data_IF_631060196206
#
_entry.id   IF_631060196206
#
_cell.length_a   1.000
_cell.length_b   1.000
_cell.length_c   1.000
_cell.angle_alpha   90.00
_cell.angle_beta   90.00
_cell.angle_gamma   90.00
#
_symmetry.space_group_name_H-M   'P 1'
#
loop_
_entity.id
_entity.type
_entity.pdbx_description
1 polymer ?
#
# COMPACT_ATOMS: atom_id res chain seq x y z
N UNK A 1 42.13 57.75 3.72
CA UNK A 1 42.29 56.31 3.11
C UNK A 1 42.15 55.53 3.74
N UNK A 2 43.06 54.93 5.39
CA UNK A 2 42.89 54.20 6.48
C UNK A 2 41.61 54.31 7.01
N UNK A 3 41.08 55.30 7.27
CA UNK A 3 39.87 55.19 8.20
C UNK A 3 38.23 54.79 7.67
N UNK A 4 38.25 55.22 6.08
CA UNK A 4 37.84 54.40 5.08
C UNK A 4 37.66 52.37 5.18
N UNK A 5 38.72 52.22 5.02
CA UNK A 5 39.14 50.31 4.79
C UNK A 5 38.58 50.07 6.68
N UNK A 6 38.70 50.91 7.73
CA UNK A 6 38.38 50.25 8.88
C UNK A 6 37.32 50.36 8.78
N UNK A 7 35.80 51.21 8.59
CA UNK A 7 34.81 51.65 8.56
C UNK A 7 34.02 50.27 8.07
N UNK A 8 34.92 50.11 6.95
CA UNK A 8 34.13 49.36 5.73
C UNK A 8 34.26 47.18 6.58
N UNK A 9 35.33 47.41 7.47
CA UNK A 9 35.29 46.17 7.96
C UNK A 9 34.57 45.92 9.11
N UNK A 10 34.27 47.22 9.49
CA UNK A 10 33.12 47.22 10.82
C UNK A 10 31.98 46.78 10.41
N UNK A 11 31.29 46.71 9.23
CA UNK A 11 29.91 46.94 9.23
C UNK A 11 30.02 45.74 8.22
N UNK A 12 31.09 44.77 7.54
CA UNK A 12 31.27 43.97 6.79
C UNK A 12 30.88 42.72 7.92
N UNK A 13 31.62 42.51 8.99
CA UNK A 13 31.94 42.17 10.15
C UNK A 13 29.88 42.05 11.16
N UNK A 14 29.66 43.19 10.92
CA UNK A 14 28.15 43.60 11.58
C UNK A 14 27.17 42.72 10.80
N UNK A 15 27.23 42.83 9.33
CA UNK A 15 26.45 42.31 8.29
C UNK A 15 26.49 40.61 8.74
N UNK A 16 27.99 40.33 8.72
CA UNK A 16 28.22 39.00 8.97
C UNK A 16 27.38 38.57 9.82
N UNK A 17 27.20 38.75 11.19
CA UNK A 17 26.61 38.72 12.44
C UNK A 17 25.33 38.47 12.50
N UNK A 18 24.70 39.42 11.59
CA UNK A 18 23.36 39.58 11.15
C UNK A 18 22.82 38.10 10.42
N UNK A 19 23.72 37.67 9.36
CA UNK A 19 23.15 37.11 8.89
C UNK A 19 23.84 35.52 9.47
N UNK A 20 24.56 35.35 10.13
CA UNK A 20 24.95 34.29 10.79
C UNK A 20 23.89 34.15 11.76
N UNK A 21 23.01 34.87 12.21
CA UNK A 21 22.03 34.98 13.27
C UNK A 21 20.57 33.71 12.34
N UNK A 22 20.63 34.68 11.22
CA UNK A 22 19.20 34.28 10.61
C UNK A 22 19.60 32.74 9.73
N UNK A 23 20.70 32.82 9.38
CA UNK A 23 21.43 31.46 8.88
C UNK A 23 20.85 30.58 10.45
N UNK A 24 21.32 30.54 11.44
CA UNK A 24 21.00 29.91 12.50
C UNK A 24 19.26 29.67 12.79
N UNK A 25 18.79 30.49 12.47
CA UNK A 25 17.07 30.83 12.71
C UNK A 25 16.76 30.13 11.93
N UNK A 26 16.99 29.86 10.60
CA UNK A 26 16.50 29.14 9.62
C UNK A 26 17.12 27.45 9.62
N UNK A 27 18.21 27.15 9.97
CA UNK A 27 18.58 25.98 10.76
C UNK A 27 17.76 25.21 11.34
N UNK A 28 16.97 25.96 12.62
CA UNK A 28 16.33 25.26 13.48
C UNK A 28 14.44 25.35 13.14
N UNK A 29 14.23 26.31 12.30
CA UNK A 29 13.09 26.19 10.93
C UNK A 29 13.12 24.67 10.61
N UNK A 30 14.00 24.62 9.65
CA UNK A 30 14.04 23.34 8.96
C UNK A 30 14.67 22.62 9.49
N UNK A 31 15.11 21.89 10.47
CA UNK A 31 15.04 20.91 11.02
C UNK A 31 13.94 20.73 12.63
N UNK A 32 13.21 21.84 12.30
CA UNK A 32 11.82 21.08 13.13
C UNK A 32 10.86 20.95 11.85
N UNK A 33 10.81 21.47 10.62
CA UNK A 33 10.14 20.60 9.54
C UNK A 33 10.58 19.41 9.32
N UNK A 34 11.89 18.98 8.59
CA UNK A 34 12.00 17.99 8.66
C UNK A 34 12.00 16.94 9.65
N UNK A 35 11.93 17.02 10.73
CA UNK A 35 11.29 16.20 12.03
C UNK A 35 10.07 15.95 12.18
N UNK A 36 9.04 16.92 11.64
CA UNK A 36 7.72 17.06 11.90
C UNK A 36 7.43 16.06 10.83
N UNK A 37 7.36 16.32 9.25
CA UNK A 37 7.38 15.07 7.97
C UNK A 37 7.62 14.06 7.94
N UNK A 38 9.45 14.37 9.07
CA UNK A 38 9.68 12.11 9.12
C UNK A 38 8.68 11.87 10.16
N UNK A 39 8.24 12.37 11.37
CA UNK A 39 7.22 11.93 12.20
C UNK A 39 5.72 11.57 11.52
N UNK A 40 5.08 12.36 10.33
CA UNK A 40 4.46 11.94 9.34
C UNK A 40 4.47 10.99 9.06
N UNK A 41 5.92 10.34 7.45
CA UNK A 41 5.88 9.26 7.11
C UNK A 41 5.62 7.92 7.77
N UNK A 42 6.71 7.95 9.08
CA UNK A 42 6.37 6.81 9.87
C UNK A 42 4.94 6.51 10.64
N UNK A 43 3.97 7.39 10.66
CA UNK A 43 2.83 7.29 10.87
C UNK A 43 2.12 6.73 9.59
N UNK A 44 2.09 7.17 8.44
CA UNK A 44 1.93 6.87 7.18
C UNK A 44 2.48 5.34 6.94
N UNK A 45 3.85 5.29 7.39
CA UNK A 45 4.13 3.88 7.18
C UNK A 45 3.03 2.74 7.89
N UNK A 46 2.92 2.99 9.31
CA UNK A 46 2.44 2.16 10.21
C UNK A 46 0.92 1.46 9.29
N UNK A 47 -0.09 2.57 9.30
CA UNK A 47 -1.59 3.20 7.98
C UNK A 47 -1.54 2.01 7.28
N UNK A 48 0.10 2.00 6.16
CA UNK A 48 0.54 1.52 5.18
C UNK A 48 -0.22 0.05 5.32
N UNK A 49 0.90 -0.76 6.36
CA UNK A 49 1.07 -2.33 6.91
C UNK A 49 -0.18 -2.16 7.81
N UNK A 50 -1.20 -1.61 8.20
CA UNK A 50 -2.19 -1.83 8.25
C UNK A 50 -3.02 -2.43 7.31
N UNK A 51 -3.75 -1.14 6.43
CA UNK A 51 -4.00 -1.64 5.05
C UNK A 51 -3.91 -2.63 4.04
N UNK A 52 -2.42 -3.52 4.32
CA UNK A 52 -1.56 -4.27 3.93
C UNK A 52 -2.30 -5.67 4.69
N UNK A 53 -2.46 -5.92 5.98
CA UNK A 53 -3.06 -6.65 7.21
C UNK A 53 -4.10 -6.32 6.54
N UNK A 54 -5.43 -5.73 6.50
CA UNK A 54 -6.93 -5.62 5.81
C UNK A 54 -7.13 -6.47 4.98
N UNK A 55 -6.07 -5.71 4.12
CA UNK A 55 -6.44 -6.26 2.49
C UNK A 55 -6.44 -7.95 2.70
N UNK A 56 -5.06 -8.59 3.48
CA UNK A 56 -4.69 -9.81 3.57
C UNK A 56 -6.11 -10.70 3.73
N UNK A 57 -6.51 -9.83 5.47
CA UNK A 57 -7.80 -10.79 5.92
C UNK A 57 -8.78 -10.80 4.86
N UNK A 58 -9.72 -9.58 3.80
CA UNK A 58 -10.39 -9.67 2.97
C UNK A 58 -9.81 -10.53 1.99
N UNK A 59 -8.73 -10.91 1.46
CA UNK A 59 -8.79 -11.82 0.38
C UNK A 59 -8.93 -13.17 1.51
N UNK A 60 -8.34 -13.65 2.41
CA UNK A 60 -9.19 -14.48 3.54
C UNK A 60 -10.07 -15.04 3.12
N UNK A 61 -11.13 -14.19 3.57
CA UNK A 61 -12.55 -14.32 4.19
C UNK A 61 -13.11 -14.57 2.64
N UNK A 62 -12.99 -13.82 1.96
CA UNK A 62 -13.24 -13.96 0.30
C UNK A 62 -13.07 -15.08 -0.67
N UNK A 63 -11.73 -15.26 -0.56
CA UNK A 63 -11.12 -16.48 -1.34
C UNK A 63 -11.54 -17.89 -0.68
N UNK A 64 -10.80 -18.04 0.44
CA UNK A 64 -10.83 -19.02 1.31
C UNK A 64 -12.43 -19.81 2.08
N UNK A 65 -12.66 -18.83 2.78
CA UNK A 65 -13.58 -18.60 2.81
C UNK A 65 -14.83 -18.59 2.19
N UNK A 66 -15.58 -18.01 1.72
CA UNK A 66 -17.16 -17.72 0.85
C UNK A 66 -16.96 -18.76 -0.29
N UNK A 67 -15.56 -18.12 -1.08
CA UNK A 67 -15.59 -18.89 -2.40
C UNK A 67 -15.84 -20.40 -2.20
N UNK A 68 -15.52 -21.50 -1.09
CA UNK A 68 -15.68 -22.35 -0.99
C UNK A 68 -16.93 -22.99 -0.39
N UNK A 69 -17.72 -22.60 0.21
CA UNK A 69 -18.99 -22.85 0.47
C UNK A 69 -19.92 -22.21 -0.82
N UNK A 70 -19.57 -21.27 -1.44
CA UNK A 70 -20.25 -21.26 -2.90
C UNK A 70 -20.08 -22.48 -3.81
N UNK A 71 -19.10 -22.63 -3.74
CA UNK A 71 -18.86 -24.10 -4.63
C UNK A 71 -19.55 -24.65 -4.24
N UNK A 72 -19.08 -25.60 -3.02
CA UNK A 72 -19.93 -26.80 -2.16
C UNK A 72 -21.98 -26.71 -2.80
N UNK A 73 -22.21 -25.28 -2.40
CA UNK A 73 -23.32 -24.95 -2.38
C UNK A 73 -23.70 -25.10 -4.13
N UNK A 74 -23.33 -24.65 -4.74
CA UNK A 74 -23.60 -25.19 -6.61
C UNK A 74 -22.88 -26.43 -7.28
N UNK A 75 -22.30 -27.06 -6.81
CA UNK A 75 -21.84 -28.66 -6.68
C UNK A 75 -23.18 -29.13 -5.99
N UNK A 76 -24.06 -28.92 -4.98
CA UNK A 76 -24.76 -29.99 -4.39
C UNK A 76 -26.03 -29.59 -5.25
N UNK A 77 -26.25 -28.93 -5.26
CA UNK A 77 -27.10 -28.39 -6.39
C UNK A 77 -27.44 -28.83 -7.40
N UNK A 78 -26.71 -28.77 -8.49
CA UNK A 78 -26.57 -29.51 -9.74
C UNK A 78 -26.46 -31.29 -9.22
N UNK A 79 -25.26 -31.65 -7.84
CA UNK A 79 -25.71 -33.06 -8.25
C UNK A 79 -27.33 -33.40 -7.70
N UNK A 80 -28.02 -32.71 -6.60
CA UNK A 80 -29.45 -33.03 -6.39
C UNK A 80 -30.39 -32.99 -8.09
N UNK A 81 -29.87 -32.37 -8.64
CA UNK A 81 -30.81 -31.81 -9.86
C UNK A 81 -30.66 -33.13 -10.87
N UNK A 82 -29.22 -33.83 -10.70
CA UNK A 82 -28.56 -35.32 -11.51
C UNK A 82 -29.11 -36.34 -10.96
N UNK A 83 -29.11 -36.34 -9.36
CA UNK A 83 -30.01 -37.25 -9.33
C UNK A 83 -31.64 -38.01 -8.97
N UNK A 84 -32.07 -36.82 -9.18
CA UNK A 84 -33.23 -36.41 -9.55
C UNK A 84 -33.63 -37.05 -10.90
N UNK A 85 -32.87 -36.91 -12.21
CA UNK A 85 -33.35 -37.06 -13.12
C UNK A 85 -32.64 -38.61 -13.67
N UNK A 86 -31.66 -39.26 -12.49
CA UNK A 86 -30.96 -40.41 -13.37
C UNK A 86 -32.16 -40.91 -12.24
N UNK A 87 -32.83 -41.06 -11.39
CA UNK A 87 -34.16 -42.16 -10.91
C UNK A 87 -35.39 -42.39 -11.70
N UNK A 88 -35.36 -41.30 -12.87
CA UNK A 88 -36.38 -41.48 -13.62
C UNK A 88 -36.36 -42.37 -14.18
N UNK A 89 -37.48 -43.29 -14.90
CA UNK A 89 -37.41 -44.27 -15.52
C UNK A 89 -38.68 -44.32 -16.51
N UNK A 90 -37.62 -44.15 -18.06
CA UNK A 90 -38.56 -43.32 -18.90
C UNK A 90 -39.19 -45.14 -19.37
N UNK A 91 -40.35 -44.83 -19.89
CA UNK A 91 -41.38 -45.29 -20.75
C UNK A 91 -41.22 -45.74 -22.05
N UNK A 92 -40.73 -44.72 -22.70
CA UNK A 92 -40.30 -44.59 -23.85
C UNK A 92 -39.24 -44.19 -24.74
N UNK A 93 -38.87 -44.50 -25.60
CA UNK A 93 -37.29 -43.67 -26.70
C UNK A 93 -37.45 -42.49 -26.47
N UNK A 94 -38.98 -41.92 -26.43
CA UNK A 94 -38.95 -40.20 -26.49
C UNK A 94 -38.68 -39.75 -25.05
N UNK A 95 -38.97 -40.19 -24.13
CA UNK A 95 -38.87 -40.27 -22.69
C UNK A 95 -37.01 -40.49 -22.18
N UNK A 96 -36.57 -41.58 -22.57
CA UNK A 96 -35.48 -41.77 -22.70
C UNK A 96 -34.28 -40.35 -23.67
N UNK A 97 -34.49 -40.24 -24.74
CA UNK A 97 -33.97 -38.82 -24.81
C UNK A 97 -34.47 -37.48 -24.45
N UNK A 98 -35.44 -37.05 -23.89
CA UNK A 98 -35.96 -36.26 -22.93
C UNK A 98 -34.80 -35.83 -21.67
N UNK A 99 -34.91 -37.41 -20.87
CA UNK A 99 -34.15 -37.44 -19.51
C UNK A 99 -32.67 -37.40 -20.11
N UNK A 100 -32.07 -37.82 -21.37
CA UNK A 100 -30.33 -37.25 -20.99
C UNK A 100 -30.36 -36.18 -21.98
N UNK A 101 -31.53 -35.57 -22.74
CA UNK A 101 -31.22 -34.05 -22.78
C UNK A 101 -31.03 -32.94 -21.62
N UNK A 102 -31.74 -33.62 -20.83
CA UNK A 102 -31.95 -32.81 -19.69
C UNK A 102 -30.82 -33.00 -19.09
N UNK A 103 -30.30 -34.11 -19.02
CA UNK A 103 -29.05 -34.32 -18.15
C UNK A 103 -27.80 -33.97 -18.75
N UNK A 104 -27.77 -33.58 -19.91
CA UNK A 104 -26.39 -32.76 -20.62
C UNK A 104 -26.93 -31.18 -20.18
N UNK A 105 -28.00 -30.91 -19.89
CA UNK A 105 -28.29 -29.25 -19.89
C UNK A 105 -28.16 -28.81 -18.51
N UNK A 106 -28.21 -29.83 -17.68
CA UNK A 106 -27.67 -29.60 -16.37
C UNK A 106 -26.30 -29.67 -16.37
N UNK A 107 -25.41 -30.99 -17.25
CA UNK A 107 -24.33 -30.80 -16.99
C UNK A 107 -23.43 -29.25 -17.60
N UNK A 108 -24.27 -28.83 -18.60
CA UNK A 108 -23.62 -27.73 -19.21
C UNK A 108 -23.87 -26.61 -18.62
N UNK A 109 -25.16 -26.23 -17.80
CA UNK A 109 -24.88 -24.99 -16.99
C UNK A 109 -23.89 -25.55 -15.85
N UNK A 110 -23.99 -26.54 -15.31
CA UNK A 110 -22.82 -27.02 -14.22
C UNK A 110 -21.15 -26.20 -14.66
N UNK A 111 -21.14 -26.60 -16.14
CA UNK A 111 -19.54 -26.23 -16.36
C UNK A 111 -19.72 -24.75 -16.63
N UNK A 112 -20.61 -24.16 -17.28
CA UNK A 112 -20.75 -22.76 -17.43
C UNK A 112 -20.90 -22.06 -16.45
N UNK A 113 -21.18 -22.03 -15.00
CA UNK A 113 -21.12 -21.81 -13.77
C UNK A 113 -19.74 -21.79 -13.16
N UNK A 114 -19.19 -23.10 -13.40
CA UNK A 114 -17.61 -23.78 -13.08
C UNK A 114 -16.64 -22.45 -13.68
N UNK A 115 -17.06 -22.58 -15.23
CA UNK A 115 -15.75 -21.36 -16.06
C UNK A 115 -16.30 -19.74 -15.47
N UNK A 116 -17.33 -19.51 -15.54
CA UNK A 116 -17.69 -17.89 -14.95
C UNK A 116 -16.84 -18.10 -13.80
N UNK A 117 -16.79 -18.81 -12.34
CA UNK A 117 -16.03 -18.87 -11.74
C UNK A 117 -14.63 -18.96 -11.54
N UNK A 118 -14.18 -19.65 -12.39
CA UNK A 118 -12.75 -19.67 -13.05
C UNK A 118 -12.48 -18.16 -13.42
N UNK A 119 -12.69 -17.85 -14.58
CA UNK A 119 -12.72 -16.10 -15.15
C UNK A 119 -12.42 -15.40 -13.91
N UNK A 120 -13.23 -15.50 -12.98
CA UNK A 120 -13.78 -14.30 -11.81
C UNK A 120 -12.29 -14.18 -10.91
N UNK A 121 -11.97 -15.66 -10.46
CA UNK A 121 -10.81 -15.86 -9.68
C UNK A 121 -9.41 -15.55 -10.85
N UNK A 122 -9.12 -15.78 -11.83
CA UNK A 122 -8.41 -15.02 -13.22
C UNK A 122 -7.93 -13.69 -12.66
N UNK A 123 -9.43 -12.99 -12.80
CA UNK A 123 -9.28 -11.24 -12.69
C UNK A 123 -8.95 -10.77 -11.04
N UNK A 124 -9.21 -11.70 -10.38
CA UNK A 124 -8.63 -11.40 -8.50
C UNK A 124 -6.97 -12.03 -8.51
N UNK A 125 -6.90 -12.79 -9.37
CA UNK A 125 -5.11 -13.05 -9.21
C UNK A 125 -4.46 -12.30 -10.37
N UNK A 126 -4.76 -11.65 -11.16
CA UNK A 126 -4.25 -10.54 -11.81
C UNK A 126 -4.36 -9.14 -10.48
N UNK A 127 -5.37 -8.82 -10.03
CA UNK A 127 -5.27 -7.58 -8.96
C UNK A 127 -4.57 -8.32 -8.18
N UNK A 128 -4.10 -9.26 -7.59
CA UNK A 128 -2.97 -9.61 -6.43
C UNK A 128 -2.00 -9.16 -7.34
N UNK A 129 -1.25 -9.72 -8.25
CA UNK A 129 -0.33 -9.25 -9.27
C UNK A 129 0.57 -7.68 -9.50
N UNK A 130 -0.65 -7.29 -9.89
CA UNK A 130 -1.06 -5.80 -9.42
C UNK A 130 -0.55 -5.03 -8.14
N UNK A 131 -1.04 -5.76 -7.02
CA UNK A 131 -0.63 -5.20 -5.72
C UNK A 131 0.65 -5.61 -5.22
N UNK A 132 1.34 -6.97 -5.84
CA UNK A 132 2.76 -7.26 -5.42
C UNK A 132 3.89 -6.15 -5.87
N UNK A 133 2.97 -6.24 -6.91
CA UNK A 133 4.53 -5.36 -8.15
C UNK A 133 4.16 -3.56 -7.32
N UNK A 134 3.32 -3.43 -6.89
CA UNK A 134 3.16 -2.00 -5.93
C UNK A 134 4.32 -2.01 -4.85
N UNK A 135 4.15 -3.37 -3.80
CA UNK A 135 4.92 -3.49 -2.80
C UNK A 135 6.19 -3.63 -3.33
N UNK A 136 6.68 -4.34 -4.31
CA UNK A 136 7.76 -4.33 -4.82
C UNK A 136 8.56 -2.98 -5.24
N UNK A 137 7.80 -2.10 -5.69
CA UNK A 137 8.50 -0.95 -5.95
C UNK A 137 8.22 -0.32 -4.62
N UNK A 138 7.72 -0.09 -3.90
CA UNK A 138 7.64 0.68 -2.90
C UNK A 138 8.82 0.16 -1.65
N UNK A 139 8.95 -1.26 -1.60
CA UNK A 139 10.40 -1.69 -0.86
C UNK A 139 11.77 -1.50 -1.47
N UNK A 140 11.80 -1.33 -3.23
CA UNK A 140 12.82 -0.49 -3.58
C UNK A 140 13.35 0.48 -3.33
N UNK A 141 12.22 1.73 -3.15
CA UNK A 141 12.36 3.36 -2.96
C UNK A 141 13.08 2.69 -1.28
N UNK A 142 12.10 2.04 -0.96
CA UNK A 142 12.97 1.78 0.91
C UNK A 142 14.28 1.74 0.95
N UNK A 143 15.17 0.68 -0.22
CA UNK A 143 16.43 0.09 -0.19
C UNK A 143 17.27 1.03 -0.50
N UNK A 144 16.79 2.13 -1.43
CA UNK A 144 17.06 3.48 -2.68
C UNK A 144 17.87 3.90 -1.19
N UNK A 145 16.35 4.61 -0.41
CA UNK A 145 16.66 5.61 0.78
C UNK A 145 17.74 5.46 1.58
N UNK A 146 17.48 4.06 2.23
CA UNK A 146 19.01 3.60 3.35
C UNK A 146 19.89 3.53 2.87
N UNK A 147 20.27 3.00 0.93
CA UNK A 147 21.49 3.65 0.92
C UNK A 147 22.30 4.47 1.07
N UNK A 148 21.27 5.56 0.59
CA UNK A 148 21.48 6.73 0.47
C UNK A 148 21.85 7.39 2.55
N UNK A 149 21.25 7.25 3.14
CA UNK A 149 21.70 7.56 4.37
C UNK A 149 22.54 6.96 4.83
N UNK A 150 22.92 5.35 4.85
CA UNK A 150 24.46 4.58 4.44
C UNK A 150 25.94 5.69 3.90
N UNK A 151 25.60 5.92 3.02
CA UNK A 151 26.99 6.55 2.11
C UNK A 151 26.62 8.08 2.89
N UNK A 152 25.30 8.68 3.20
CA UNK A 152 25.95 9.99 3.38
C UNK A 152 26.38 9.60 5.07
N UNK A 153 26.35 8.86 5.70
CA UNK A 153 26.49 8.64 7.14
C UNK A 153 28.19 8.47 7.32
N UNK A 154 28.86 7.73 5.87
CA UNK A 154 29.93 7.63 5.39
C UNK A 154 30.81 9.05 5.52
N UNK A 155 29.82 9.52 4.81
CA UNK A 155 30.60 10.88 4.30
C UNK A 155 30.90 11.53 5.42
N UNK A 156 30.08 11.88 6.51
CA UNK A 156 30.06 12.64 7.42
C UNK A 156 30.66 11.88 8.43
N UNK A 157 31.05 10.51 8.50
CA UNK A 157 32.22 10.35 9.87
C UNK A 157 33.69 10.37 9.06
N UNK A 158 34.18 10.47 8.15
CA UNK A 158 34.94 11.05 7.08
C UNK A 158 35.12 12.53 7.62
N UNK A 159 34.43 13.20 7.28
CA UNK A 159 34.49 14.43 7.03
C UNK A 159 34.60 14.73 8.83
N UNK A 160 34.06 14.45 9.76
CA UNK A 160 34.26 14.72 11.34
C UNK A 160 35.83 13.89 11.49
N UNK A 161 36.51 13.12 11.37
CA UNK A 161 37.34 12.83 11.53
C UNK A 161 38.67 13.90 10.56
N UNK A 162 38.19 14.27 9.61
CA UNK A 162 39.26 15.25 9.31
C UNK A 162 38.71 16.58 10.19
N UNK A 163 37.70 16.54 10.50
CA UNK A 163 37.77 17.93 11.43
C UNK A 163 38.32 17.93 13.17
N UNK A 164 38.39 16.17 13.48
CA UNK A 164 39.58 15.89 14.92
C UNK A 164 40.88 16.57 14.97
N UNK A 165 41.15 15.94 13.39
CA UNK A 165 42.44 16.41 13.07
C UNK A 165 43.18 17.58 13.17
N UNK A 166 42.20 18.60 13.76
CA UNK A 166 42.77 20.22 13.29
C UNK A 166 42.35 20.82 12.44
N UNK A 167 42.21 20.39 11.42
CA UNK A 167 41.71 20.93 10.27
C UNK A 167 41.23 22.65 10.27
N UNK A 168 40.05 22.48 10.97
CA UNK A 168 39.05 23.52 11.48
C UNK A 168 40.11 24.69 12.76
N UNK A 169 41.14 24.64 13.07
CA UNK A 169 41.84 24.98 13.82
C UNK A 169 42.83 25.32 12.79
N UNK A 170 43.36 25.12 12.07
CA UNK A 170 44.28 25.72 11.14
C UNK A 170 43.06 26.92 10.03
N UNK A 171 42.21 26.34 9.58
CA UNK A 171 41.59 27.72 9.05
C UNK A 171 41.10 28.37 9.82
N UNK A 172 40.60 28.40 10.99
CA UNK A 172 40.37 29.54 11.94
C UNK A 172 41.58 30.62 11.94
N UNK A 173 42.89 29.82 11.78
CA UNK A 173 43.94 30.94 11.89
C UNK A 173 43.73 31.88 10.58
N UNK A 174 43.36 31.35 9.11
CA UNK A 174 42.89 31.90 8.17
C UNK A 174 41.81 32.68 8.19
N UNK A 175 41.05 33.14 8.86
CA UNK A 175 39.82 33.60 8.99
C UNK A 175 40.15 34.93 8.75
N UNK A 176 39.55 35.85 7.44
CA UNK A 176 39.55 36.95 7.36
C UNK A 176 37.77 37.33 7.01
N UNK A 177 37.21 38.54 7.34
CA UNK A 177 36.04 38.81 7.21
C UNK A 177 35.29 38.67 5.51
N UNK A 178 36.20 38.81 4.63
CA UNK A 178 35.44 38.66 3.06
C UNK A 178 35.73 37.30 3.20
N UNK A 179 36.35 36.26 3.49
CA UNK A 179 36.33 34.85 3.47
C UNK A 179 35.04 34.32 3.96
N UNK A 180 34.32 34.80 5.67
CA UNK A 180 33.23 34.63 6.28
C UNK A 180 32.47 34.79 5.52
N UNK A 181 32.69 36.43 4.92
CA UNK A 181 31.55 36.88 4.56
C UNK A 181 30.79 36.00 3.12
N UNK A 182 32.05 35.44 2.32
CA UNK A 182 31.41 34.16 0.98
C UNK A 182 30.90 33.05 1.71
N UNK A 183 30.80 32.73 2.93
CA UNK A 183 30.75 31.24 3.54
C UNK A 183 29.52 31.28 3.85
N UNK A 184 29.15 32.86 4.42
CA UNK A 184 27.72 33.00 4.86
C UNK A 184 26.81 32.95 4.10
N UNK A 185 27.41 34.02 2.77
CA UNK A 185 26.13 33.92 1.32
C UNK A 185 26.22 32.43 0.69
N UNK A 186 26.82 31.55 0.97
CA UNK A 186 27.59 30.21 0.05
C UNK A 186 26.06 29.30 1.26
N UNK A 187 26.07 29.50 2.37
CA UNK A 187 25.06 29.01 3.19
C UNK A 187 24.01 29.25 3.29
N UNK A 188 23.72 30.55 3.34
CA UNK A 188 22.46 30.89 2.72
C UNK A 188 21.67 30.42 1.78
N UNK A 189 22.04 30.20 0.85
CA UNK A 189 21.98 30.13 -0.56
C UNK A 189 21.74 28.51 -0.66
N UNK A 190 22.90 27.31 0.13
CA UNK A 190 22.27 26.06 0.54
C UNK A 190 21.25 26.02 1.32
N UNK A 191 21.08 26.52 2.37
CA UNK A 191 19.96 26.48 3.25
C UNK A 191 18.43 27.10 2.76
N UNK A 192 18.32 27.89 1.96
CA UNK A 192 17.28 28.14 0.64
C UNK A 192 17.00 27.15 -0.09
N UNK A 193 18.16 26.67 -0.54
CA UNK A 193 17.44 25.21 -1.43
C UNK A 193 17.03 24.43 -0.66
N UNK A 194 17.56 23.78 0.69
CA UNK A 194 17.38 22.79 2.00
C UNK A 194 16.17 22.95 1.87
N UNK A 195 15.05 24.10 2.21
CA UNK A 195 14.04 24.44 2.64
C UNK A 195 13.40 24.52 1.55
N UNK A 196 13.25 24.73 0.52
CA UNK A 196 12.42 24.30 -0.72
C UNK A 196 11.99 22.73 -0.80
N UNK A 197 13.48 21.66 -0.72
CA UNK A 197 13.06 20.57 -0.93
C UNK A 197 12.38 19.91 0.54
N UNK A 198 12.64 20.82 1.36
CA UNK A 198 11.61 20.21 2.50
C UNK A 198 10.48 20.71 2.29
N UNK A 199 10.01 21.76 1.68
CA UNK A 199 8.50 22.04 1.44
C UNK A 199 7.97 21.08 0.42
N UNK A 200 9.00 20.54 -0.36
CA UNK A 200 8.06 19.62 -1.48
C UNK A 200 8.16 18.55 -0.96
N UNK A 201 8.91 17.73 -0.04
CA UNK A 201 8.77 16.60 0.47
C UNK A 201 7.51 16.52 1.73
N UNK A 202 7.55 17.92 2.32
CA UNK A 202 5.98 17.96 3.51
C UNK A 202 4.56 17.85 2.13
N UNK A 203 4.48 18.67 1.04
CA UNK A 203 3.80 18.51 0.74
C UNK A 203 3.24 17.63 -0.15
N UNK A 204 4.09 16.25 -0.67
CA UNK A 204 4.15 15.40 -1.37
C UNK A 204 3.64 14.37 0.24
N UNK A 205 4.26 14.37 1.05
CA UNK A 205 3.90 13.33 2.68
C UNK A 205 2.48 13.46 2.70
N UNK A 206 2.19 14.88 2.53
CA UNK A 206 0.71 15.02 2.99
C UNK A 206 -0.23 15.14 1.40
N UNK A 207 -0.08 14.53 0.64
CA UNK A 207 -0.48 13.84 -0.61
C UNK A 207 -0.46 12.72 -0.70
N UNK A 208 0.36 12.06 0.12
CA UNK A 208 0.55 10.64 0.39
C UNK A 208 -0.80 9.98 1.63
N UNK A 209 -0.43 10.86 2.99
CA UNK A 209 -1.59 10.59 4.05
C UNK A 209 -2.91 10.58 3.51
N UNK A 210 -3.64 11.33 2.28
CA UNK A 210 -4.58 11.95 2.14
C UNK A 210 -5.52 10.54 1.16
N UNK A 211 -4.53 9.75 0.31
CA UNK A 211 -4.55 8.87 -0.53
C UNK A 211 -4.66 7.46 0.47
N UNK A 212 -3.53 7.11 1.50
CA UNK A 212 -3.81 6.49 2.57
C UNK A 212 -5.04 6.00 2.79
N UNK A 213 -5.61 7.54 3.63
CA UNK A 213 -6.99 7.46 4.17
C UNK A 213 -8.36 7.51 3.30
N UNK A 214 -8.34 7.47 1.67
CA UNK A 214 -8.81 7.41 1.16
C UNK A 214 -8.92 5.05 0.62
N UNK A 215 -8.19 4.75 0.40
CA UNK A 215 -7.67 3.56 1.09
C UNK A 215 -8.25 2.63 1.53
N UNK A 216 -7.78 3.29 3.05
CA UNK A 216 -8.16 2.58 4.37
C UNK A 216 -9.92 2.68 4.04
N UNK A 217 -10.45 3.64 3.84
CA UNK A 217 -11.60 3.58 3.53
C UNK A 217 -12.21 2.79 2.88
N UNK A 218 -11.78 2.66 1.24
CA UNK A 218 -12.33 1.79 0.56
C UNK A 218 -12.00 -0.10 0.65
N UNK A 219 -11.38 -0.12 1.95
CA UNK A 219 -10.89 -1.62 2.08
C UNK A 219 -11.74 -2.29 3.20
N UNK A 220 -11.99 -0.95 4.10
CA UNK A 220 -13.08 -1.41 5.11
C UNK A 220 -14.28 -1.60 4.25
N UNK A 221 -15.03 -1.08 3.47
CA UNK A 221 -16.32 -1.07 2.64
C UNK A 221 -16.19 -2.32 1.83
N UNK A 222 -15.04 -2.72 1.58
CA UNK A 222 -14.67 -4.03 0.76
C UNK A 222 -14.91 -4.98 1.94
N UNK A 223 -14.54 -4.60 3.38
CA UNK A 223 -14.27 -6.04 4.27
C UNK A 223 -16.16 -5.95 4.25
N UNK A 224 -16.45 -4.88 4.74
CA UNK A 224 -18.17 -5.49 4.98
C UNK A 224 -19.13 -6.14 3.92
N UNK A 225 -18.50 -5.67 2.94
CA UNK A 225 -19.01 -6.81 1.91
C UNK A 225 -18.91 -7.19 1.63
N UNK A 226 -17.64 -8.11 1.58
CA UNK A 226 -17.30 -9.70 1.76
C UNK A 226 -18.05 -10.12 3.00
N UNK A 227 -18.13 -9.76 4.44
CA UNK A 227 -18.76 -10.24 5.36
C UNK A 227 -20.57 -10.38 5.46
N UNK A 228 -21.25 -9.34 4.55
CA UNK A 228 -22.46 -9.33 3.78
C UNK A 228 -22.78 -10.86 3.03
N UNK A 229 -21.70 -10.55 2.25
CA UNK A 229 -21.52 -11.87 1.19
C UNK A 229 -21.74 -13.18 1.99
N UNK A 230 -21.36 -13.33 2.75
CA UNK A 230 -20.62 -14.73 3.40
C UNK A 230 -22.11 -15.18 4.55
N UNK A 231 -22.73 -13.76 4.61
CA UNK A 231 -24.26 -14.30 5.10
C UNK A 231 -24.98 -14.79 4.13
N UNK A 232 -25.29 -14.10 2.95
CA UNK A 232 -26.08 -14.71 2.08
C UNK A 232 -25.84 -16.29 1.77
N UNK A 233 -24.44 -16.08 1.14
CA UNK A 233 -23.53 -18.13 0.78
C UNK A 233 -24.42 -18.64 1.80
N UNK A 234 -24.06 -17.91 3.25
CA UNK A 234 -24.35 -19.30 4.95
C UNK A 234 -26.24 -19.71 4.40
N UNK A 235 -26.83 -18.47 4.46
CA UNK A 235 -28.53 -18.37 3.98
C UNK A 235 -28.22 -19.50 2.70
N UNK A 236 -28.24 -19.59 1.69
CA UNK A 236 -28.08 -20.07 0.51
C UNK A 236 -27.35 -22.15 1.07
N UNK A 237 -26.96 -22.06 1.60
CA UNK A 237 -26.01 -23.62 2.29
C UNK A 237 -27.36 -23.66 3.17
N UNK A 238 -28.02 -23.29 3.59
CA UNK A 238 -29.49 -23.91 4.81
C UNK A 238 -30.04 -24.56 3.70
N UNK A 239 -30.76 -23.43 2.50
CA UNK A 239 -31.43 -23.97 1.72
C UNK A 239 -31.35 -25.11 0.99
N UNK A 240 -30.00 -25.32 0.21
CA UNK A 240 -28.90 -26.19 -0.45
C UNK A 240 -29.59 -27.71 0.46
N UNK A 241 -28.59 -27.63 1.97
CA UNK A 241 -29.07 -28.75 2.60
C UNK A 241 -30.70 -29.22 2.69
N UNK A 242 -31.30 -28.18 2.76
CA UNK A 242 -32.69 -28.74 2.89
C UNK A 242 -33.52 -29.08 1.52
N UNK A 243 -32.78 -28.97 0.29
CA UNK A 243 -33.06 -29.20 -0.94
C UNK A 243 -32.36 -30.39 -0.89
N UNK A 244 -31.07 -31.05 -0.63
CA UNK A 244 -31.07 -32.43 -0.37
C UNK A 244 -31.56 -33.20 0.09
N UNK A 245 -32.25 -32.48 1.51
CA UNK A 245 -33.27 -33.58 2.32
C UNK A 245 -34.31 -34.14 1.45
N UNK A 246 -34.90 -32.80 0.72
CA UNK A 246 -36.16 -33.02 -0.07
C UNK A 246 -35.91 -33.93 -0.91
N UNK A 247 -34.44 -34.18 -1.62
CA UNK A 247 -34.61 -34.75 -3.11
C UNK A 247 -34.38 -36.47 -2.88
N UNK A 248 -33.86 -36.73 -1.10
CA UNK A 248 -33.25 -37.84 -0.72
C UNK A 248 -34.98 -38.70 0.25
N UNK A 249 -35.77 -37.99 0.03
CA UNK A 249 -36.77 -38.29 1.03
C UNK A 249 -37.36 -38.75 -0.45
N UNK A 250 -37.59 -37.56 -1.86
CA UNK A 250 -38.81 -37.70 -2.62
C UNK A 250 -37.70 -39.59 -3.42
N UNK A 251 -36.59 -39.45 -3.77
CA UNK A 251 -35.53 -40.86 -4.30
C UNK A 251 -36.12 -41.69 -3.35
N UNK A 252 -36.37 -42.65 -2.19
CA UNK A 252 -36.97 -43.14 -1.12
C UNK A 252 -38.40 -43.91 -2.28
N UNK A 253 -39.09 -42.58 -2.08
CA UNK A 253 -40.47 -42.70 -2.64
C UNK A 253 -40.60 -42.91 -3.87
N UNK A 254 -39.78 -42.87 -4.84
CA UNK A 254 -39.69 -43.30 -6.45
C UNK A 254 -38.99 -45.12 -6.73
N UNK A 255 -38.64 -45.44 -5.42
CA UNK A 255 -38.11 -46.80 -5.64
C UNK A 255 -39.26 -47.47 -4.75
#
# INVERSE_FOLDING_TARGET
MIGDTMANKTDLIAENKLNIRKNRRKIFELDAEVSTTYAELMLLLADIEENRALLQRNYTSAFMGNRSIAIDNVNDLYSCRIAMLEALDPSSDVEANFKVRMLNQVRIEQLEKRSDLNDTLRDIAAKMIEVNVMLQSVNGLITEANETVVDEGDTMISENAEWADGSVAKQMTKATPNANSQSVVSNTERLQKLLERANIAEKEANGLVHRVEEDTKGILELGDDIANRRERIQADRERVVANQRRTADLLIKLK
#
